data_IF_123621033449
#
_entry.id   IF_123621033449
#
_cell.length_a   1.000
_cell.length_b   1.000
_cell.length_c   1.000
_cell.angle_alpha   90.00
_cell.angle_beta   90.00
_cell.angle_gamma   90.00
#
_symmetry.space_group_name_H-M   'P 1'
#
loop_
_entity.id
_entity.type
_entity.pdbx_description
1 polymer ?
#
# COMPACT_ATOMS: atom_id res chain seq x y z
N UNK A 1 62.52 42.24 -0.87
CA UNK A 1 60.94 42.88 -1.36
C UNK A 1 61.03 41.61 -2.32
N UNK A 2 62.45 40.83 -3.19
CA UNK A 2 62.14 39.28 -3.74
C UNK A 2 61.34 38.28 -3.06
N UNK A 3 62.05 37.86 -1.56
CA UNK A 3 61.60 36.62 -0.82
C UNK A 3 60.06 37.01 -1.15
N UNK A 4 59.10 37.89 -0.30
CA UNK A 4 58.15 38.16 -0.20
C UNK A 4 57.26 38.35 -1.25
N UNK A 5 57.51 38.71 -2.45
CA UNK A 5 56.94 38.69 -4.07
C UNK A 5 56.92 37.25 -4.37
N UNK A 6 58.16 36.43 -4.05
CA UNK A 6 57.70 34.80 -4.17
C UNK A 6 56.83 33.78 -3.20
N UNK A 7 57.02 34.52 -2.14
CA UNK A 7 56.52 33.67 -1.12
C UNK A 7 54.39 34.46 -1.88
N UNK A 8 54.06 35.35 -2.33
CA UNK A 8 52.79 35.37 -2.73
C UNK A 8 52.46 35.23 -4.07
N UNK A 9 53.34 34.84 -4.54
CA UNK A 9 53.05 34.18 -5.95
C UNK A 9 53.01 32.19 -5.90
N UNK A 10 53.63 32.21 -4.85
CA UNK A 10 53.80 30.77 -4.18
C UNK A 10 52.19 30.55 -3.71
N UNK A 11 51.58 31.57 -2.79
CA UNK A 11 50.24 31.34 -2.19
C UNK A 11 49.23 31.54 -3.20
N UNK A 12 49.26 32.36 -4.12
CA UNK A 12 48.47 32.29 -4.94
C UNK A 12 48.42 31.34 -5.87
N UNK A 13 49.43 30.89 -6.26
CA UNK A 13 49.57 29.42 -7.40
C UNK A 13 48.91 28.23 -6.12
N UNK A 14 49.35 28.28 -4.98
CA UNK A 14 48.26 27.16 -4.04
C UNK A 14 46.99 27.12 -3.99
N UNK A 15 46.65 28.23 -3.99
CA UNK A 15 45.13 29.05 -3.90
C UNK A 15 44.19 28.65 -5.04
N UNK A 16 45.04 28.76 -6.32
CA UNK A 16 44.62 28.59 -7.44
C UNK A 16 44.11 26.92 -8.03
N UNK A 17 45.22 26.17 -7.49
CA UNK A 17 45.51 25.07 -7.19
C UNK A 17 43.90 24.31 -6.17
N UNK A 18 44.58 25.10 -5.69
CA UNK A 18 43.05 24.09 -4.60
C UNK A 18 41.69 24.55 -4.97
N UNK A 19 41.52 26.17 -5.33
CA UNK A 19 40.19 25.63 -6.31
C UNK A 19 40.18 25.19 -7.22
N UNK A 20 41.16 25.00 -8.04
CA UNK A 20 41.01 23.99 -9.13
C UNK A 20 40.44 22.97 -9.09
N UNK A 21 41.37 22.01 -7.92
CA UNK A 21 41.05 20.88 -7.32
C UNK A 21 39.64 20.69 -6.16
N UNK A 22 39.23 21.62 -5.99
CA UNK A 22 38.12 22.02 -5.08
C UNK A 22 36.53 21.32 -5.15
N UNK A 23 36.59 20.70 -6.35
CA UNK A 23 35.43 19.75 -6.90
C UNK A 23 35.62 17.98 -6.31
N UNK A 24 37.02 18.22 -6.55
CA UNK A 24 37.77 16.47 -5.99
C UNK A 24 37.93 16.76 -4.55
N UNK A 25 38.82 17.80 -4.22
CA UNK A 25 38.72 17.79 -2.30
C UNK A 25 37.34 17.75 -1.49
N UNK A 26 36.46 18.45 -2.30
CA UNK A 26 35.00 18.40 -1.70
C UNK A 26 34.35 16.76 -1.64
N UNK A 27 34.86 16.01 -3.00
CA UNK A 27 34.57 14.65 -3.19
C UNK A 27 35.23 13.41 -2.51
N UNK A 28 36.27 14.09 -1.97
CA UNK A 28 37.29 13.15 -0.96
C UNK A 28 36.97 13.53 0.38
N UNK A 29 36.57 14.67 0.82
CA UNK A 29 35.98 14.20 1.91
C UNK A 29 34.55 14.39 2.49
N UNK A 30 33.67 14.34 1.55
CA UNK A 30 32.68 13.85 1.22
C UNK A 30 32.82 12.09 1.56
N UNK A 31 33.54 11.21 0.60
CA UNK A 31 33.87 9.94 1.30
C UNK A 31 34.32 9.56 2.91
N UNK A 32 35.47 10.74 3.30
CA UNK A 32 36.17 10.28 4.22
C UNK A 32 35.03 10.59 5.76
N UNK A 33 34.16 12.04 5.23
CA UNK A 33 33.01 12.17 6.11
C UNK A 33 31.69 11.77 6.43
N UNK A 34 31.30 10.97 5.19
CA UNK A 34 30.12 10.19 4.99
C UNK A 34 30.47 9.19 6.04
N UNK A 35 29.63 9.63 7.42
CA UNK A 35 29.05 8.38 8.00
C UNK A 35 28.15 7.53 7.22
N UNK A 36 28.34 6.55 6.97
CA UNK A 36 27.25 6.10 6.10
C UNK A 36 25.90 5.98 7.21
N UNK A 37 24.49 6.75 7.39
CA UNK A 37 24.09 7.03 8.42
C UNK A 37 23.42 5.74 8.63
N UNK A 38 23.38 5.18 9.80
CA UNK A 38 23.06 4.21 10.73
C UNK A 38 21.08 4.18 10.92
N UNK A 39 20.78 3.55 9.43
CA UNK A 39 19.21 3.39 9.50
C UNK A 39 18.88 2.74 10.98
N UNK A 40 17.85 3.60 11.56
CA UNK A 40 17.02 2.81 12.52
C UNK A 40 15.70 2.41 12.22
N UNK A 41 15.83 1.05 12.09
CA UNK A 41 14.75 0.42 12.21
C UNK A 41 14.22 0.24 13.19
N UNK A 42 12.56 0.84 13.11
CA UNK A 42 11.34 0.91 14.69
C UNK A 42 10.74 -0.79 14.24
N UNK A 43 10.11 -0.75 15.67
CA UNK A 43 9.10 -2.38 15.41
C UNK A 43 8.14 -1.87 14.58
N UNK A 44 7.94 -2.84 13.81
CA UNK A 44 6.76 -3.21 13.14
C UNK A 44 5.40 -3.27 13.83
N UNK A 45 4.27 -2.48 12.99
CA UNK A 45 2.67 -2.53 13.84
C UNK A 45 2.43 -4.17 14.01
N UNK A 46 1.55 -4.00 14.70
CA UNK A 46 0.47 -5.48 14.85
C UNK A 46 -0.16 -5.62 13.29
N UNK A 47 -0.17 -4.70 12.16
CA UNK A 47 -1.04 -5.37 11.22
C UNK A 47 -0.28 -4.96 10.18
N UNK A 48 1.20 -5.30 10.11
CA UNK A 48 2.23 -6.00 9.20
C UNK A 48 1.87 -7.22 8.64
N UNK A 49 1.95 -7.71 7.56
CA UNK A 49 1.44 -8.65 7.20
C UNK A 49 2.70 -9.75 6.95
N UNK A 50 3.81 -9.23 6.87
CA UNK A 50 5.42 -9.54 6.89
C UNK A 50 5.40 -10.59 5.77
N UNK A 51 4.88 -10.66 4.68
CA UNK A 51 4.78 -11.70 3.57
C UNK A 51 5.35 -11.10 2.37
N UNK A 52 5.90 -12.23 1.56
CA UNK A 52 6.42 -11.79 0.45
C UNK A 52 4.97 -12.37 -0.60
N UNK A 53 5.11 -11.74 -1.76
CA UNK A 53 4.46 -11.67 -3.12
C UNK A 53 4.92 -11.45 -3.81
N UNK A 54 4.94 -12.25 -5.22
CA UNK A 54 5.56 -12.47 -6.58
C UNK A 54 6.13 -10.98 -6.50
N UNK A 55 4.99 -10.08 -6.74
CA UNK A 55 5.31 -8.53 -7.16
C UNK A 55 5.95 -7.49 -6.07
N UNK A 56 5.69 -7.90 -5.08
CA UNK A 56 6.72 -7.03 -4.03
C UNK A 56 6.97 -7.91 -2.68
N UNK A 57 8.01 -8.00 -2.28
CA UNK A 57 8.98 -8.93 -1.09
C UNK A 57 9.48 -8.02 0.16
N UNK A 58 9.59 -8.50 0.97
CA UNK A 58 9.78 -8.19 2.46
C UNK A 58 11.81 -7.51 1.96
N UNK A 59 12.15 -6.05 2.20
CA UNK A 59 13.37 -5.76 1.92
C UNK A 59 14.17 -6.40 3.57
N UNK A 60 14.82 -6.44 3.24
CA UNK A 60 15.51 -6.85 5.39
C UNK A 60 16.38 -5.81 5.84
N UNK A 61 17.20 -5.25 5.00
CA UNK A 61 18.16 -3.66 5.08
C UNK A 61 17.77 -2.77 4.15
N UNK A 62 16.52 -2.65 3.72
CA UNK A 62 16.19 -1.33 3.04
C UNK A 62 16.85 -0.20 2.23
N UNK A 63 18.18 -1.26 1.46
CA UNK A 63 19.21 -0.88 0.78
C UNK A 63 18.61 -1.40 -0.89
N UNK A 64 17.84 -0.76 -1.87
CA UNK A 64 17.76 -0.92 -2.74
C UNK A 64 18.51 -0.69 -4.13
N UNK A 65 19.01 -1.59 -5.09
CA UNK A 65 20.44 -1.95 -5.75
C UNK A 65 19.48 -1.70 -7.51
N UNK A 66 18.38 -1.99 -7.36
CA UNK A 66 17.82 -1.88 -8.81
C UNK A 66 16.23 -1.54 -8.17
N UNK A 67 15.40 -1.49 -9.65
CA UNK A 67 13.86 -0.88 -9.74
C UNK A 67 13.01 -1.89 -8.41
N UNK A 68 13.13 -3.06 -9.10
CA UNK A 68 12.06 -4.46 -8.17
C UNK A 68 12.22 -4.20 -6.46
N UNK A 69 14.22 -3.90 -6.08
CA UNK A 69 14.30 -4.03 -4.43
C UNK A 69 13.75 -2.43 -4.27
N UNK A 70 13.31 -1.29 -4.83
CA UNK A 70 13.16 -0.46 -4.80
C UNK A 70 11.97 -0.61 -4.28
N UNK A 71 10.76 -1.01 -5.26
CA UNK A 71 9.12 -1.25 -4.93
C UNK A 71 9.39 -2.16 -3.50
N UNK A 72 10.76 -2.92 -3.21
CA UNK A 72 10.14 -3.93 -2.33
C UNK A 72 10.88 -2.86 -0.53
N UNK A 73 11.59 -2.27 -1.11
CA UNK A 73 11.37 -1.25 -0.12
C UNK A 73 10.19 -0.57 0.45
N UNK A 74 9.50 0.37 -0.50
CA UNK A 74 8.70 1.03 -0.20
C UNK A 74 7.11 0.03 0.07
N UNK A 75 7.46 -1.32 -0.14
CA UNK A 75 6.52 -2.28 0.16
C UNK A 75 6.66 -2.48 1.26
N UNK A 76 7.69 -2.63 2.44
CA UNK A 76 8.06 -2.91 3.53
C UNK A 76 7.85 -1.63 4.38
N UNK A 77 8.38 -0.40 4.05
CA UNK A 77 7.75 0.63 4.96
C UNK A 77 6.34 0.43 4.92
N UNK A 78 5.50 0.25 3.74
CA UNK A 78 3.89 0.68 4.05
C UNK A 78 3.63 -0.89 4.84
N UNK A 79 4.15 -1.40 4.52
CA UNK A 79 3.48 -3.14 5.44
C UNK A 79 3.71 -3.00 6.73
N UNK A 80 4.96 -2.60 6.77
CA UNK A 80 5.65 -2.07 8.55
C UNK A 80 4.37 -1.58 9.48
N UNK A 81 4.10 -0.26 8.95
CA UNK A 81 2.85 0.47 9.64
C UNK A 81 3.78 1.59 9.81
N UNK A 82 5.20 2.08 9.42
CA UNK A 82 5.56 3.38 9.46
C UNK A 82 4.90 4.72 9.03
N UNK A 83 4.68 5.80 10.14
CA UNK A 83 4.18 6.87 9.63
C UNK A 83 5.51 8.32 8.52
N UNK A 84 6.74 7.76 9.31
CA UNK A 84 8.16 8.19 8.74
C UNK A 84 9.29 6.82 8.55
N UNK A 85 9.93 7.21 7.37
CA UNK A 85 10.66 6.64 7.45
C UNK A 85 11.84 6.78 6.41
N UNK A 86 13.17 6.69 6.53
CA UNK A 86 14.42 7.47 6.09
C UNK A 86 15.13 6.03 5.32
N UNK A 87 15.55 6.16 4.04
CA UNK A 87 16.68 5.34 3.69
C UNK A 87 17.24 5.96 2.83
N UNK A 88 18.89 4.92 2.17
CA UNK A 88 19.55 5.41 1.30
C UNK A 88 19.55 4.94 0.11
N UNK A 89 19.25 5.43 -0.88
CA UNK A 89 19.72 5.37 -2.42
C UNK A 89 21.40 4.75 -1.95
N UNK A 90 21.90 3.40 -2.53
CA UNK A 90 23.08 3.04 -2.94
C UNK A 90 24.16 3.80 -3.86
N UNK A 91 25.26 4.10 -3.82
CA UNK A 91 25.79 4.64 -5.58
C UNK A 91 25.98 4.03 -6.65
N UNK A 92 26.07 2.77 -6.06
CA UNK A 92 25.98 1.84 -6.73
C UNK A 92 24.44 1.83 -8.37
N UNK A 93 23.41 2.18 -7.48
CA UNK A 93 21.95 2.71 -8.28
C UNK A 93 21.98 3.75 -8.87
N UNK A 94 22.57 4.05 -9.88
CA UNK A 94 22.33 5.10 -10.29
C UNK A 94 21.42 6.25 -10.67
N UNK A 95 20.90 5.82 -11.09
CA UNK A 95 19.02 5.79 -11.23
C UNK A 95 17.43 6.04 -9.99
N UNK A 96 18.56 5.11 -8.90
CA UNK A 96 17.67 5.19 -8.21
C UNK A 96 16.89 6.35 -7.34
N UNK A 97 17.02 7.90 -7.14
CA UNK A 97 16.34 8.95 -7.01
C UNK A 97 15.44 9.25 -8.29
N UNK A 98 16.01 8.94 -9.79
CA UNK A 98 14.75 9.04 -10.44
C UNK A 98 13.82 8.10 -10.55
N UNK A 99 14.42 6.80 -10.58
CA UNK A 99 12.96 5.73 -9.88
C UNK A 99 12.26 6.12 -8.62
N UNK A 100 12.73 6.58 -7.65
CA UNK A 100 11.88 7.34 -6.16
C UNK A 100 10.97 7.98 -7.07
N UNK A 101 11.51 9.03 -7.89
CA UNK A 101 10.20 9.95 -8.26
C UNK A 101 9.18 9.64 -9.55
N UNK A 102 9.92 8.19 -9.92
CA UNK A 102 9.04 7.68 -10.75
C UNK A 102 8.04 7.05 -9.80
N UNK A 103 8.21 5.84 -9.11
CA UNK A 103 7.21 5.95 -8.26
C UNK A 103 6.60 7.18 -7.04
N UNK A 104 6.54 7.61 -6.96
CA UNK A 104 6.46 8.82 -6.21
C UNK A 104 5.51 10.25 -6.72
N UNK A 105 5.60 9.72 -7.97
CA UNK A 105 4.71 11.10 -8.82
C UNK A 105 3.38 11.22 -8.09
N UNK A 106 3.09 12.36 -7.95
CA UNK A 106 1.83 12.52 -7.84
C UNK A 106 0.87 12.81 -9.04
N UNK A 107 1.52 12.89 -10.17
CA UNK A 107 0.20 12.64 -11.19
C UNK A 107 0.22 11.10 -11.78
N UNK A 108 0.93 10.51 -10.91
CA UNK A 108 1.05 8.88 -11.51
C UNK A 108 1.24 8.02 -10.31
N UNK A 109 -0.48 7.84 -9.40
CA UNK A 109 0.26 6.83 -8.01
C UNK A 109 0.16 5.71 -8.56
N UNK A 110 -0.23 5.05 -9.56
CA UNK A 110 -0.50 4.19 -9.63
C UNK A 110 0.08 2.59 -9.19
N UNK A 111 1.27 3.34 -9.08
CA UNK A 111 2.41 2.00 -8.88
C UNK A 111 2.17 2.04 -7.39
N UNK A 112 2.19 2.85 -5.97
CA UNK A 112 1.64 2.91 -5.05
C UNK A 112 0.90 2.87 -4.29
N UNK A 113 -0.15 2.90 -5.43
CA UNK A 113 -1.72 2.85 -5.05
C UNK A 113 -1.63 0.92 -5.02
N UNK A 114 -0.89 0.95 -6.21
CA UNK A 114 -0.67 -0.94 -6.97
C UNK A 114 0.11 -1.46 -5.48
N UNK A 115 0.76 -1.14 -4.38
CA UNK A 115 1.73 -1.63 -3.94
C UNK A 115 0.74 -1.52 -2.16
N UNK A 116 -0.12 -0.77 -2.29
CA UNK A 116 -1.32 -0.53 -1.56
C UNK A 116 -1.93 -1.62 -1.15
N UNK A 117 -2.33 -2.50 -2.27
CA UNK A 117 -3.21 -3.42 -2.32
C UNK A 117 -2.81 -4.92 -1.68
N UNK A 118 -1.38 -4.78 -1.20
CA UNK A 118 -0.43 -5.96 -0.84
C UNK A 118 -0.74 -5.69 0.54
N UNK A 119 -1.00 -4.52 1.36
CA UNK A 119 -0.71 -4.15 2.38
C UNK A 119 -2.01 -4.47 3.55
N UNK A 120 -2.24 -4.63 4.88
CA UNK A 120 -3.40 -4.45 5.63
C UNK A 120 -3.86 -3.31 5.45
N UNK A 121 -5.38 -2.72 5.35
CA UNK A 121 -5.74 -2.04 5.34
C UNK A 121 -5.56 -0.68 5.86
N UNK A 122 -5.50 -1.19 7.61
CA UNK A 122 -5.22 -0.29 8.53
C UNK A 122 -3.61 0.40 8.12
N UNK A 123 -2.77 -0.66 7.57
CA UNK A 123 -1.79 0.17 7.09
C UNK A 123 -1.62 1.10 5.64
N UNK A 124 -2.84 1.21 4.82
CA UNK A 124 -2.83 1.73 3.71
C UNK A 124 -2.66 3.32 4.35
N UNK A 125 -2.77 4.62 2.74
CA UNK A 125 -2.49 5.48 2.79
C UNK A 125 -3.28 6.55 2.24
N UNK A 126 -3.33 7.87 2.48
CA UNK A 126 -4.10 8.59 2.06
C UNK A 126 -3.30 9.85 1.13
N UNK A 127 -1.84 9.78 1.50
CA UNK A 127 -0.83 10.69 1.11
C UNK A 127 0.49 9.85 1.37
N UNK A 128 1.68 9.94 0.50
CA UNK A 128 3.00 9.33 0.66
C UNK A 128 3.68 10.85 0.05
N UNK A 129 4.40 11.32 1.07
CA UNK A 129 5.01 12.79 0.41
C UNK A 129 6.57 11.89 0.57
N UNK A 130 7.43 12.65 -1.02
CA UNK A 130 8.63 12.01 -0.45
C UNK A 130 9.72 13.30 -0.68
N UNK A 131 10.58 13.19 0.09
CA UNK A 131 12.01 14.44 0.17
C UNK A 131 12.93 13.58 -0.39
N UNK A 132 13.90 13.87 -0.71
CA UNK A 132 15.13 13.26 -1.01
C UNK A 132 16.14 14.25 -1.52
N UNK A 133 17.45 13.83 -1.07
CA UNK A 133 18.69 15.03 -1.10
C UNK A 133 20.07 14.40 -2.02
N UNK A 134 20.99 15.36 -2.13
CA UNK A 134 22.35 14.93 -3.21
C UNK A 134 22.99 13.99 -2.63
N UNK A 135 22.71 13.96 -1.37
CA UNK A 135 23.09 12.43 -0.58
C UNK A 135 23.04 10.99 -0.90
N UNK A 136 21.91 11.22 -1.14
CA UNK A 136 21.06 10.13 -1.87
C UNK A 136 20.07 9.60 -0.86
N UNK A 137 19.81 10.17 0.30
CA UNK A 137 19.06 10.53 1.55
C UNK A 137 17.87 10.50 0.82
N UNK A 138 16.68 9.56 1.16
CA UNK A 138 15.04 9.51 0.97
C UNK A 138 14.63 9.33 2.29
N UNK A 139 13.44 10.45 2.66
CA UNK A 139 12.64 10.34 3.44
C UNK A 139 11.48 10.45 3.24
N UNK A 140 10.10 9.39 3.32
CA UNK A 140 9.18 9.09 3.17
C UNK A 140 7.82 9.77 4.85
N UNK A 141 7.16 10.68 4.37
CA UNK A 141 6.12 11.03 5.08
C UNK A 141 4.76 10.36 4.67
N UNK A 142 3.68 9.85 5.79
CA UNK A 142 2.88 8.49 5.04
C UNK A 142 1.97 8.84 6.13
N UNK A 143 1.08 9.57 5.67
CA UNK A 143 -0.27 10.16 6.37
C UNK A 143 -1.50 9.24 6.24
N UNK A 144 -1.79 7.80 7.00
CA UNK A 144 -2.42 7.09 7.15
C UNK A 144 -4.29 7.08 6.53
N UNK A 145 -4.46 6.02 6.24
CA UNK A 145 -6.06 6.03 5.69
C UNK A 145 -7.18 5.94 6.88
N UNK A 146 -6.87 5.33 8.04
CA UNK A 146 -7.32 5.06 8.97
C UNK A 146 -6.63 5.42 10.31
N UNK A 147 -7.42 6.88 11.04
CA UNK A 147 -6.94 7.02 12.32
C UNK A 147 -6.56 5.97 13.55
N UNK A 148 -6.05 6.17 14.81
CA UNK A 148 -6.06 5.19 15.58
C UNK A 148 -7.53 4.94 16.64
N UNK A 149 -8.46 5.71 16.32
CA UNK A 149 -9.68 6.07 16.70
C UNK A 149 -10.91 5.13 15.85
N UNK A 150 -10.10 4.80 14.20
CA UNK A 150 -11.23 4.26 13.04
C UNK A 150 -10.67 3.11 13.55
N UNK A 151 -9.24 2.79 13.88
CA UNK A 151 -8.74 1.07 13.99
C UNK A 151 -8.99 0.45 15.27
N UNK A 152 -9.39 1.56 16.12
CA UNK A 152 -9.99 0.84 17.56
C UNK A 152 -12.11 0.56 17.54
N UNK A 153 -12.56 1.47 16.76
CA UNK A 153 -13.87 1.09 16.25
C UNK A 153 -14.04 -0.14 15.54
N UNK A 154 -13.37 0.29 14.60
CA UNK A 154 -13.82 -1.09 13.40
C UNK A 154 -13.30 -2.58 13.79
N UNK A 155 -12.21 -2.64 14.50
CA UNK A 155 -11.72 -3.47 15.18
C UNK A 155 -12.87 -4.41 16.38
N UNK A 156 -13.21 -3.11 17.06
CA UNK A 156 -15.06 -3.44 18.14
C UNK A 156 -16.05 -4.09 17.32
N UNK A 157 -16.04 -3.33 16.08
CA UNK A 157 -17.43 -3.67 15.48
C UNK A 157 -17.68 -5.03 15.07
N UNK A 158 -15.77 -5.17 14.55
CA UNK A 158 -15.88 -6.74 14.02
C UNK A 158 -15.83 -7.76 14.86
N UNK A 159 -15.00 -7.11 15.75
CA UNK A 159 -15.39 -8.53 17.50
C UNK A 159 -16.83 -8.64 17.76
N UNK A 160 -17.19 -7.65 17.47
CA UNK A 160 -18.68 -7.81 17.96
C UNK A 160 -19.64 -8.65 17.31
N UNK A 161 -19.53 -8.41 15.57
CA UNK A 161 -20.05 -9.14 14.59
C UNK A 161 -19.89 -10.13 14.79
N UNK A 162 -18.30 -11.05 15.26
CA UNK A 162 -17.62 -12.21 15.00
C UNK A 162 -18.80 -12.82 16.40
N UNK A 163 -19.18 -12.31 17.72
CA UNK A 163 -19.35 -12.89 18.66
C UNK A 163 -20.91 -13.31 17.98
N UNK A 164 -21.79 -12.50 17.16
CA UNK A 164 -23.01 -12.54 16.85
C UNK A 164 -23.26 -13.82 15.81
N UNK A 165 -22.63 -13.95 15.04
CA UNK A 165 -22.30 -14.51 13.62
C UNK A 165 -21.58 -15.79 13.56
N UNK A 166 -20.47 -16.46 14.50
CA UNK A 166 -19.12 -17.02 14.65
C UNK A 166 -19.32 -17.99 15.32
N UNK A 167 -19.51 -19.60 15.33
CA UNK A 167 -19.46 -20.65 16.22
C UNK A 167 -18.28 -20.96 16.50
N UNK A 168 -17.96 -21.68 17.42
CA UNK A 168 -16.51 -22.47 17.77
C UNK A 168 -16.38 -23.94 16.23
N UNK A 169 -17.27 -24.09 16.13
CA UNK A 169 -17.34 -25.56 15.04
C UNK A 169 -17.15 -24.94 13.35
N UNK A 170 -17.48 -23.93 13.50
CA UNK A 170 -17.28 -23.45 11.94
C UNK A 170 -16.23 -23.65 11.59
N UNK A 171 -15.59 -24.08 10.23
CA UNK A 171 -14.55 -24.02 9.21
C UNK A 171 -14.18 -22.24 9.06
N UNK A 172 -13.01 -22.27 8.24
CA UNK A 172 -12.86 -21.21 8.11
C UNK A 172 -13.57 -20.62 6.59
N UNK A 173 -13.82 -21.52 5.78
CA UNK A 173 -14.38 -20.97 5.09
C UNK A 173 -16.11 -20.27 5.31
N UNK A 174 -16.40 -21.27 6.02
CA UNK A 174 -18.03 -21.01 7.03
C UNK A 174 -17.80 -19.84 7.73
N UNK A 175 -17.06 -19.46 8.06
CA UNK A 175 -16.72 -17.59 8.98
C UNK A 175 -16.75 -16.69 7.66
N UNK A 176 -15.86 -16.85 6.38
CA UNK A 176 -15.92 -16.40 5.39
C UNK A 176 -17.15 -16.29 4.96
N UNK A 177 -17.76 -17.11 4.86
CA UNK A 177 -19.75 -17.08 4.11
C UNK A 177 -20.20 -16.35 4.92
N UNK A 178 -20.44 -16.34 6.58
CA UNK A 178 -20.82 -15.48 7.49
C UNK A 178 -20.92 -14.23 7.24
N UNK A 179 -19.22 -13.77 7.12
CA UNK A 179 -18.98 -12.53 6.95
C UNK A 179 -19.40 -11.85 5.51
N UNK A 180 -19.31 -12.78 4.38
CA UNK A 180 -19.66 -12.30 3.06
C UNK A 180 -21.39 -11.73 3.52
N UNK A 181 -22.03 -12.49 4.21
CA UNK A 181 -23.52 -12.52 4.37
C UNK A 181 -23.59 -11.37 4.76
N UNK A 182 -23.04 -11.19 6.34
CA UNK A 182 -23.44 -10.08 7.13
C UNK A 182 -23.19 -9.03 6.19
N UNK A 183 -22.09 -8.84 5.50
CA UNK A 183 -21.90 -7.44 5.13
C UNK A 183 -22.70 -6.66 3.97
N UNK A 184 -22.95 -8.03 3.20
CA UNK A 184 -23.85 -7.85 2.19
C UNK A 184 -25.61 -7.33 2.54
N UNK A 185 -26.09 -8.40 3.68
CA UNK A 185 -27.44 -7.69 4.01
C UNK A 185 -27.42 -6.28 4.81
N UNK A 186 -26.30 -6.27 5.21
CA UNK A 186 -26.02 -4.76 6.29
C UNK A 186 -25.54 -3.58 5.63
N UNK A 187 -25.43 -3.80 4.27
CA UNK A 187 -24.45 -2.56 2.94
C UNK A 187 -25.64 -2.34 2.18
N UNK A 188 -25.78 -1.17 1.47
CA UNK A 188 -26.21 -0.76 0.25
C UNK A 188 -24.88 0.01 -0.42
N UNK A 189 -24.77 -0.27 -1.62
CA UNK A 189 -23.83 0.08 -2.65
C UNK A 189 -24.68 1.71 -2.28
N UNK A 190 -23.41 2.49 -2.41
CA UNK A 190 -23.46 3.66 -2.53
C UNK A 190 -23.22 4.80 -4.05
N UNK A 191 -24.41 4.19 -4.79
CA UNK A 191 -24.52 5.11 -5.98
C UNK A 191 -24.58 6.31 -6.07
N UNK A 192 -24.61 7.14 -4.88
CA UNK A 192 -24.62 8.58 -5.10
C UNK A 192 -22.99 9.31 -4.90
N UNK A 193 -21.95 8.27 -4.24
CA UNK A 193 -20.90 8.26 -4.03
C UNK A 193 -19.77 9.65 -5.02
N UNK A 194 -19.75 8.67 -5.98
CA UNK A 194 -19.00 9.61 -7.28
C UNK A 194 -19.28 10.82 -7.67
N UNK A 195 -20.78 11.03 -7.79
CA UNK A 195 -21.30 12.59 -7.83
C UNK A 195 -20.89 13.52 -6.64
N UNK A 196 -21.47 13.13 -5.27
CA UNK A 196 -20.99 13.53 -3.85
C UNK A 196 -19.40 14.05 -4.27
N UNK A 197 -18.41 13.25 -4.32
CA UNK A 197 -16.96 13.30 -4.37
C UNK A 197 -16.22 14.62 -5.65
N UNK A 198 -17.21 14.34 -6.67
CA UNK A 198 -17.21 15.16 -7.11
C UNK A 198 -17.42 16.68 -6.80
N UNK A 199 -18.58 17.14 -6.28
CA UNK A 199 -18.72 17.97 -5.45
C UNK A 199 -17.99 18.56 -4.18
N UNK A 200 -17.16 17.75 -4.12
CA UNK A 200 -16.42 18.29 -3.24
C UNK A 200 -16.50 17.28 -1.89
N UNK A 201 -17.35 16.34 -1.34
CA UNK A 201 -17.79 15.56 -0.12
C UNK A 201 -18.78 14.82 -0.22
N UNK A 202 -18.47 13.64 -0.01
CA UNK A 202 -19.56 12.42 0.19
C UNK A 202 -19.96 12.71 1.64
N UNK A 203 -21.63 12.06 1.46
CA UNK A 203 -22.67 11.36 2.80
C UNK A 203 -22.33 10.89 3.18
N UNK A 204 -21.35 9.84 2.68
CA UNK A 204 -20.94 8.72 3.55
C UNK A 204 -19.66 8.36 3.70
N UNK A 205 -19.04 7.63 4.30
CA UNK A 205 -17.68 6.72 4.11
C UNK A 205 -17.23 6.06 3.72
N UNK A 206 -18.22 5.94 2.32
CA UNK A 206 -18.44 4.65 1.45
C UNK A 206 -17.05 3.77 1.41
N UNK A 207 -15.97 4.99 0.77
CA UNK A 207 -14.79 4.19 0.24
C UNK A 207 -14.00 3.54 1.28
N UNK A 208 -14.23 3.67 2.47
CA UNK A 208 -13.51 2.90 3.58
C UNK A 208 -14.40 1.88 4.49
N UNK A 209 -13.66 0.97 5.22
CA UNK A 209 -14.85 0.37 5.87
C UNK A 209 -15.62 0.71 7.10
N UNK A 210 -15.31 2.03 7.15
CA UNK A 210 -15.84 2.84 8.25
C UNK A 210 -18.04 2.95 7.36
N UNK A 211 -17.99 3.03 6.17
CA UNK A 211 -19.06 3.29 5.52
C UNK A 211 -20.00 2.08 5.67
N UNK A 212 -19.29 0.90 5.05
CA UNK A 212 -20.28 -0.51 5.13
C UNK A 212 -20.19 -0.77 7.09
N UNK A 213 -19.65 -0.63 7.77
CA UNK A 213 -19.54 -1.35 9.52
C UNK A 213 -20.46 -0.18 10.03
N UNK A 214 -20.57 0.70 9.71
CA UNK A 214 -21.46 2.06 10.91
C UNK A 214 -22.23 2.51 10.02
N UNK A 215 -22.08 3.01 8.94
CA UNK A 215 -23.53 3.88 8.34
C UNK A 215 -24.47 3.14 7.27
N UNK A 216 -24.22 1.66 6.73
CA UNK A 216 -24.72 0.82 5.79
C UNK A 216 -24.37 1.74 4.39
N UNK A 217 -23.52 2.05 4.24
CA UNK A 217 -23.16 2.59 2.64
C UNK A 217 -21.97 1.92 2.52
N UNK A 218 -21.66 1.51 0.99
CA UNK A 218 -20.24 0.94 0.72
C UNK A 218 -19.75 1.25 -1.23
N UNK A 219 -18.73 1.34 -1.37
CA UNK A 219 -18.31 1.31 -2.65
C UNK A 219 -17.52 0.13 -2.57
N UNK A 220 -17.21 -0.18 -3.49
CA UNK A 220 -16.23 -1.43 -4.26
C UNK A 220 -14.93 -1.32 -3.06
N UNK A 221 -14.05 -0.41 -2.76
CA UNK A 221 -12.99 -0.39 -1.80
C UNK A 221 -13.59 -0.55 -0.23
N UNK A 222 -14.65 0.16 0.06
CA UNK A 222 -15.36 -0.29 1.16
C UNK A 222 -15.68 -1.28 1.90
N UNK A 223 -16.14 -2.21 1.04
CA UNK A 223 -16.71 -3.79 0.59
C UNK A 223 -15.49 -4.44 1.04
N UNK A 224 -14.40 -4.40 0.07
CA UNK A 224 -12.86 -5.01 -0.03
C UNK A 224 -12.16 -4.70 1.23
N UNK A 225 -12.26 -2.88 1.62
CA UNK A 225 -11.35 -3.40 3.18
C UNK A 225 -12.07 -4.06 4.11
N UNK A 226 -13.41 -4.39 4.20
CA UNK A 226 -13.99 -5.29 5.45
C UNK A 226 -13.77 -6.43 5.20
N UNK A 227 -13.85 -6.90 4.07
CA UNK A 227 -13.68 -8.00 3.81
C UNK A 227 -11.82 -8.87 4.30
N UNK A 228 -11.20 -7.76 3.54
CA UNK A 228 -9.51 -7.83 3.59
C UNK A 228 -9.07 -8.09 5.35
N UNK A 229 -10.16 -7.01 6.57
CA UNK A 229 -9.54 -6.55 7.98
C UNK A 229 -10.51 -8.45 8.53
N UNK A 230 -11.25 -8.90 8.04
CA UNK A 230 -11.87 -10.46 8.37
C UNK A 230 -10.61 -11.55 8.09
N UNK A 231 -10.22 -11.44 6.66
CA UNK A 231 -8.98 -12.11 6.17
C UNK A 231 -8.06 -12.44 6.86
N UNK A 232 -7.68 -10.82 7.23
CA UNK A 232 -6.69 -10.49 8.38
C UNK A 232 -6.36 -11.21 9.75
N UNK A 233 -7.72 -10.74 10.42
CA UNK A 233 -7.91 -11.44 11.21
C UNK A 233 -8.44 -13.01 11.83
N UNK A 234 -8.18 -13.90 10.63
CA UNK A 234 -8.23 -15.36 10.09
C UNK A 234 -7.28 -15.90 10.05
N UNK A 235 -5.97 -14.83 9.85
CA UNK A 235 -4.83 -15.34 9.79
C UNK A 235 -4.49 -15.32 8.22
N UNK A 236 -5.23 -15.31 7.27
CA UNK A 236 -5.31 -15.64 6.12
C UNK A 236 -4.32 -14.79 5.31
N UNK A 237 -3.50 -15.23 3.96
CA UNK A 237 -3.11 -14.72 3.24
C UNK A 237 -3.87 -13.98 2.10
N UNK A 238 -4.10 -12.83 2.40
CA UNK A 238 -5.04 -12.16 0.94
C UNK A 238 -4.02 -10.64 0.74
N UNK A 239 -5.06 -10.27 -0.23
CA UNK A 239 -4.82 -9.12 -1.32
C UNK A 239 -5.65 -8.39 -1.70
N UNK A 240 -5.81 -7.20 -1.76
CA UNK A 240 -6.79 -6.92 -3.05
C UNK A 240 -6.31 -6.82 -4.45
N UNK A 241 -7.22 -7.07 -5.19
CA UNK A 241 -7.10 -7.04 -6.76
C UNK A 241 -7.74 -6.15 -7.43
N UNK A 242 -6.99 -4.81 -7.74
CA UNK A 242 -7.35 -3.75 -8.36
C UNK A 242 -7.71 -4.07 -10.09
N UNK A 243 -8.67 -3.67 -11.01
CA UNK A 243 -8.86 -3.20 -12.25
C UNK A 243 -8.56 -1.84 -12.66
N UNK A 244 -8.78 -1.59 -13.70
CA UNK A 244 -8.82 0.39 -13.66
C UNK A 244 -10.10 0.99 -13.22
N UNK A 245 -11.62 0.09 -13.09
CA UNK A 245 -12.75 0.47 -12.11
C UNK A 245 -13.48 -0.49 -11.18
N UNK A 246 -12.57 -1.23 -10.56
CA UNK A 246 -13.09 -2.09 -9.74
C UNK A 246 -11.89 -3.07 -8.72
N UNK A 247 -12.46 -2.98 -7.60
CA UNK A 247 -11.14 -3.76 -6.16
C UNK A 247 -12.48 -4.55 -5.51
N UNK A 248 -11.43 -5.79 -5.72
CA UNK A 248 -11.95 -6.98 -4.70
C UNK A 248 -10.44 -7.57 -4.25
N UNK A 249 -11.29 -8.91 -3.21
CA UNK A 249 -10.34 -9.43 -2.55
C UNK A 249 -9.94 -10.89 -3.40
N UNK A 250 -8.95 -11.03 -3.14
CA UNK A 250 -7.67 -12.48 -3.21
C UNK A 250 -7.36 -13.01 -1.90
N UNK A 251 -7.50 -14.06 -1.52
CA UNK A 251 -7.67 -14.96 -0.53
C UNK A 251 -7.03 -16.32 -0.84
N UNK A 252 -5.68 -16.81 -0.14
CA UNK A 252 -5.71 -17.93 0.13
C UNK A 252 -6.00 -19.26 0.62
N UNK A 253 -6.47 -20.19 0.33
CA UNK A 253 -7.51 -20.96 1.12
C UNK A 253 -6.38 -22.59 0.76
N UNK A 254 -6.49 -23.14 1.55
CA UNK A 254 -6.33 -24.78 0.89
C UNK A 254 -4.80 -24.62 -0.02
N UNK A 255 -4.31 -23.91 -0.16
CA UNK A 255 -3.12 -23.80 -0.91
C UNK A 255 -3.29 -22.82 -2.18
N UNK A 256 -4.12 -22.45 -2.54
CA UNK A 256 -4.82 -22.01 -3.87
C UNK A 256 -5.36 -20.72 -3.68
N UNK A 257 -5.66 -19.82 -4.56
CA UNK A 257 -6.16 -18.28 -4.39
C UNK A 257 -6.97 -18.23 -5.04
N UNK A 258 -7.98 -17.58 -4.38
CA UNK A 258 -9.72 -17.42 -4.85
C UNK A 258 -9.81 -16.31 -4.80
N UNK A 259 -10.74 -15.81 -5.83
CA UNK A 259 -11.77 -14.66 -5.31
C UNK A 259 -12.91 -14.32 -4.39
N UNK A 260 -12.84 -13.53 -4.06
CA UNK A 260 -14.03 -12.82 -3.26
C UNK A 260 -14.11 -11.76 -3.85
N UNK A 261 -15.74 -11.32 -4.27
CA UNK A 261 -16.58 -9.81 -4.65
C UNK A 261 -17.57 -9.70 -3.90
N UNK A 262 -17.45 -8.90 -3.00
CA UNK A 262 -18.68 -8.30 -2.12
C UNK A 262 -19.94 -7.78 -2.57
N UNK A 263 -19.08 -6.66 -3.84
CA UNK A 263 -19.85 -5.44 -4.38
C UNK A 263 -20.63 -6.53 -5.58
N UNK A 264 -20.11 -7.06 -6.56
CA UNK A 264 -20.91 -8.36 -7.24
C UNK A 264 -21.73 -9.07 -6.94
N UNK A 265 -21.82 -9.57 -5.50
CA UNK A 265 -22.48 -10.29 -5.14
C UNK A 265 -23.76 -9.44 -4.23
N UNK A 266 -23.19 -8.52 -4.05
CA UNK A 266 -24.34 -7.61 -3.87
C UNK A 266 -25.73 -6.19 -4.97
N UNK A 267 -25.61 -7.15 -5.74
CA UNK A 267 -26.68 -6.33 -6.94
C UNK A 267 -27.36 -5.93 -6.36
N UNK A 268 -27.60 -4.04 -6.89
CA UNK A 268 -28.51 -2.99 -6.68
C UNK A 268 -29.87 -3.51 -7.37
N UNK A 269 -31.09 -3.26 -6.59
CA UNK A 269 -32.46 -3.83 -6.52
C UNK A 269 -32.85 -2.57 -6.86
N UNK A 270 -33.79 -2.69 -8.06
CA UNK A 270 -34.87 -1.84 -8.70
C UNK A 270 -36.36 -1.92 -7.07
N UNK A 271 -36.41 -2.86 -6.64
CA UNK A 271 -36.62 -2.49 -5.32
C UNK A 271 -35.80 -2.03 -4.04
N UNK A 272 -35.29 -1.23 -3.83
CA UNK A 272 -33.86 -0.68 -2.77
C UNK A 272 -34.62 -0.74 -1.18
N UNK A 273 -35.45 -1.82 -0.90
CA UNK A 273 -36.36 -2.41 -0.01
C UNK A 273 -36.27 -3.44 0.25
N UNK A 274 -35.50 -4.64 -0.63
CA UNK A 274 -35.20 -5.91 -1.13
C UNK A 274 -33.74 -5.86 -1.17
N UNK A 275 -32.66 -6.55 -0.10
CA UNK A 275 -31.26 -6.90 -0.42
C UNK A 275 -31.35 -8.04 -1.24
N UNK A 276 -30.33 -7.79 -2.33
CA UNK A 276 -30.25 -9.18 -3.14
C UNK A 276 -29.26 -9.88 -2.92
N UNK A 277 -28.80 -10.89 -1.96
CA UNK A 277 -27.75 -11.02 -2.08
C UNK A 277 -26.90 -12.40 -2.77
N UNK A 278 -26.18 -12.46 -3.44
CA UNK A 278 -25.72 -13.41 -4.10
C UNK A 278 -24.65 -13.97 -3.96
N UNK A 279 -23.68 -15.04 -4.67
CA UNK A 279 -22.72 -16.15 -4.60
C UNK A 279 -22.17 -16.55 -5.58
N UNK A 280 -22.06 -15.63 -6.40
CA UNK A 280 -21.50 -15.79 -7.51
C UNK A 280 -20.25 -15.27 -7.85
N UNK A 281 -19.68 -14.36 -6.71
CA UNK A 281 -18.38 -14.52 -6.86
C UNK A 281 -17.67 -14.73 -5.51
N UNK A 282 -17.84 -15.43 -4.91
CA UNK A 282 -17.81 -16.35 -3.92
C UNK A 282 -16.48 -17.31 -3.79
N UNK A 283 -15.81 -17.19 -2.79
CA UNK A 283 -14.50 -18.40 -3.64
C UNK A 283 -14.20 -18.85 -4.67
N UNK A 284 -14.16 -18.07 -5.80
CA UNK A 284 -13.90 -18.69 -7.43
C UNK A 284 -12.55 -18.79 -7.78
N UNK A 285 -12.23 -19.45 -8.60
CA UNK A 285 -10.93 -19.71 -8.80
C UNK A 285 -10.65 -18.53 -10.24
N UNK A 286 -9.48 -18.43 -10.81
CA UNK A 286 -9.18 -17.17 -11.87
C UNK A 286 -10.32 -17.48 -13.66
N UNK A 287 -9.62 -18.96 -13.59
CA UNK A 287 -10.93 -19.29 -14.58
C UNK A 287 -12.30 -18.91 -14.84
N UNK A 288 -12.53 -19.44 -13.56
CA UNK A 288 -14.21 -19.56 -13.31
C UNK A 288 -14.47 -17.67 -13.90
N UNK A 289 -13.76 -17.09 -13.24
CA UNK A 289 -14.22 -15.54 -12.93
C UNK A 289 -13.64 -14.87 -14.51
N UNK A 290 -12.93 -15.44 -15.26
CA UNK A 290 -12.62 -15.39 -16.52
C UNK A 290 -13.79 -15.43 -17.37
N UNK A 291 -14.44 -16.67 -17.17
CA UNK A 291 -15.57 -17.18 -17.71
C UNK A 291 -16.68 -16.33 -17.92
N UNK A 292 -16.90 -15.55 -16.76
CA UNK A 292 -17.71 -14.67 -16.84
C UNK A 292 -17.96 -13.39 -17.79
N UNK A 293 -16.22 -13.11 -18.37
CA UNK A 293 -16.41 -11.87 -19.47
C UNK A 293 -16.39 -10.42 -18.79
N UNK A 294 -16.45 -10.27 -17.71
CA UNK A 294 -16.55 -9.10 -17.41
C UNK A 294 -15.97 -8.17 -17.28
N UNK A 295 -15.49 -7.16 -18.00
CA UNK A 295 -14.79 -6.07 -18.10
C UNK A 295 -13.75 -5.57 -16.80
N UNK A 296 -14.74 -5.36 -16.09
CA UNK A 296 -14.30 -4.73 -15.01
C UNK A 296 -13.69 -5.30 -13.74
N UNK A 297 -13.58 -6.97 -14.45
CA UNK A 297 -12.51 -7.59 -13.67
C UNK A 297 -11.74 -7.98 -14.66
N UNK A 298 -10.97 -7.25 -15.12
CA UNK A 298 -9.55 -7.54 -15.77
C UNK A 298 -8.58 -7.18 -15.17
N UNK A 299 -7.68 -7.59 -14.81
CA UNK A 299 -6.68 -7.47 -13.54
C UNK A 299 -5.31 -7.54 -14.51
N UNK A 300 -4.50 -7.00 -14.22
CA UNK A 300 -2.81 -7.14 -14.65
C UNK A 300 -2.52 -8.04 -14.10
N UNK A 301 -2.48 -9.79 -14.90
CA UNK A 301 -2.17 -10.71 -14.23
C UNK A 301 -0.17 -10.85 -13.83
N UNK A 302 0.31 -9.62 -14.46
CA UNK A 302 2.17 -9.45 -13.64
C UNK A 302 2.20 -8.60 -13.11
N UNK A 303 1.01 -8.40 -12.09
CA UNK A 303 1.40 -7.97 -10.92
C UNK A 303 0.46 -9.01 -9.78
N UNK A 304 -0.51 -9.48 -10.35
CA UNK A 304 -1.42 -10.34 -9.29
C UNK A 304 -0.84 -11.75 -9.65
N UNK A 305 0.58 -11.77 -9.55
CA UNK A 305 0.89 -13.37 -10.22
C UNK A 305 0.36 -14.40 -9.60
N UNK A 306 0.05 -14.80 -8.38
CA UNK A 306 -0.43 -15.52 -7.72
C UNK A 306 -2.12 -16.34 -8.20
N UNK A 307 -2.81 -15.34 -9.30
CA UNK A 307 -3.93 -15.66 -9.17
C UNK A 307 -3.50 -15.60 -11.27
N UNK A 308 -2.85 -16.34 -11.47
CA UNK A 308 -2.69 -17.22 -12.78
C UNK A 308 -2.99 -18.38 -12.77
#
# INVERSE_FOLDING_TARGET
>A
MKKRLLTLLLCICILGFTIYKLDSIVNIAKKFFNNTPTLSIEKKNQFSKNKDYDFVQISKDYKPYNYQELLNVFYTVLDSGYENFTFYCPSEYLDCIDDVKKISNPENVDILTTIGNFVSPYNNFTSLKVQFDTSGEVTLDIKRLYSSEDIINISNKIDSIWKDIVTQDMSTEDVIYAFHDYIINTTKYDETYEKEIKNGKSTHNSAKANGPLFEGFGICSGYTDVLSIVLDKLGLDNYKVASKTHVWNAVKINNEWKHIDLTWDDPVSIDHSVNNLLHKFYLIDTPTLESFDIKDHSFDKSIYVELK
#
